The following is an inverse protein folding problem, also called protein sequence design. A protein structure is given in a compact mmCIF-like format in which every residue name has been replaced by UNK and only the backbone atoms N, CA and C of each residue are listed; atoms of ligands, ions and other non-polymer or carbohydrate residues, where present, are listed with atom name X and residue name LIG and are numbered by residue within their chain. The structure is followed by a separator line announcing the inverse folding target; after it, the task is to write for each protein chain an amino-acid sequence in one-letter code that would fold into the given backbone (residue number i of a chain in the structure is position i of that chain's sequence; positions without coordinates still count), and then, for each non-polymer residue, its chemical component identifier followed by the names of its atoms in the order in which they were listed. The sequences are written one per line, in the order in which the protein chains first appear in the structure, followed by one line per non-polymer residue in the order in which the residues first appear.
data_IF_422272175083
#
_entry.id   IF_422272175083
#
_cell.length_a   1.000
_cell.length_b   1.000
_cell.length_c   1.000
_cell.angle_alpha   90.00
_cell.angle_beta   90.00
_cell.angle_gamma   90.00
#
_symmetry.space_group_name_H-M   'P 1'
#
loop_
_entity.id
_entity.type
_entity.pdbx_description
1 polymer ?
#
# COMPACT_ATOMS: atom_id res chain seq x y z
N UNK A 1 8.57 20.23 29.52
CA UNK A 1 8.10 18.85 28.91
C UNK A 1 8.78 18.81 27.48
N UNK A 2 9.70 18.04 27.22
CA UNK A 2 10.78 18.31 25.35
C UNK A 2 9.37 17.67 25.07
N UNK A 3 8.93 18.57 24.04
CA UNK A 3 8.87 17.86 22.22
C UNK A 3 9.03 16.62 21.94
N UNK A 4 8.71 15.20 22.04
CA UNK A 4 9.05 13.95 21.71
C UNK A 4 9.38 14.74 20.58
N UNK A 5 10.32 14.58 19.38
CA UNK A 5 10.51 15.76 18.01
C UNK A 5 10.56 13.84 17.12
N UNK A 6 9.58 13.79 16.07
CA UNK A 6 10.14 12.89 15.39
C UNK A 6 11.25 13.60 14.18
N UNK A 7 12.19 12.65 13.69
CA UNK A 7 13.21 13.55 12.64
C UNK A 7 13.05 12.47 11.85
N UNK A 8 13.19 12.63 10.50
CA UNK A 8 13.16 11.47 9.20
C UNK A 8 14.27 11.67 8.48
N UNK A 9 15.48 11.16 8.53
CA UNK A 9 16.50 11.44 7.67
C UNK A 9 17.52 10.04 7.08
N UNK A 10 18.49 10.61 5.79
CA UNK A 10 19.25 9.57 5.63
C UNK A 10 19.77 8.49 6.65
N UNK A 11 20.19 7.18 6.74
CA UNK A 11 21.29 6.53 7.54
C UNK A 11 22.45 7.30 7.33
N UNK A 12 23.18 7.52 8.21
CA UNK A 12 24.86 7.61 7.71
C UNK A 12 25.66 6.36 8.95
N UNK A 13 25.45 6.41 10.23
CA UNK A 13 25.33 5.75 11.34
C UNK A 13 25.66 4.24 10.65
N UNK A 14 26.91 3.06 11.12
CA UNK A 14 26.93 1.71 11.15
C UNK A 14 26.07 1.03 11.73
N UNK A 15 25.78 1.93 13.07
CA UNK A 15 24.35 1.13 14.24
C UNK A 15 23.14 1.06 13.95
N UNK A 16 23.08 2.44 13.09
CA UNK A 16 21.73 1.98 12.54
C UNK A 16 21.23 1.29 11.07
N UNK A 17 22.05 1.24 10.73
CA UNK A 17 21.90 0.01 9.26
C UNK A 17 21.81 -1.65 10.08
N UNK A 18 22.54 -1.87 11.56
CA UNK A 18 22.07 -3.06 12.00
C UNK A 18 21.23 -2.66 12.48
N UNK A 19 20.60 -1.90 13.34
CA UNK A 19 19.46 -1.68 14.05
C UNK A 19 18.23 -1.91 13.12
N UNK A 20 18.29 -1.82 11.37
CA UNK A 20 17.09 -1.70 10.67
C UNK A 20 17.63 -3.50 10.29
N UNK A 21 18.40 -4.14 10.78
CA UNK A 21 18.39 -5.58 10.49
C UNK A 21 17.33 -6.30 11.44
N UNK A 22 18.05 -5.64 12.80
CA UNK A 22 16.59 -6.06 13.90
C UNK A 22 15.56 -5.93 13.64
N UNK A 23 14.75 -4.71 13.03
CA UNK A 23 13.56 -4.37 12.91
C UNK A 23 13.08 -5.09 11.85
N UNK A 24 14.42 -5.59 10.93
CA UNK A 24 13.72 -6.78 9.88
C UNK A 24 13.26 -8.37 10.40
N UNK A 25 14.43 -8.44 11.44
CA UNK A 25 13.95 -9.56 11.98
C UNK A 25 13.13 -9.41 12.90
N UNK A 26 12.12 -8.67 13.56
CA UNK A 26 11.29 -8.14 14.31
C UNK A 26 9.89 -8.35 13.35
N UNK A 27 9.98 -8.01 12.46
CA UNK A 27 9.02 -8.14 11.50
C UNK A 27 8.69 -9.25 10.62
N UNK A 28 9.49 -9.75 10.24
CA UNK A 28 9.75 -11.61 9.42
C UNK A 28 9.61 -12.45 10.70
N UNK A 29 8.90 -13.15 11.09
CA UNK A 29 8.73 -13.97 12.06
C UNK A 29 8.73 -15.75 11.83
N UNK A 30 8.95 -15.35 10.23
CA UNK A 30 9.37 -16.51 9.84
C UNK A 30 10.13 -17.39 9.29
N UNK A 31 11.41 -16.67 8.55
CA UNK A 31 12.39 -17.07 7.71
C UNK A 31 13.14 -15.97 7.81
N UNK A 32 14.95 -15.98 7.60
CA UNK A 32 15.98 -15.41 7.59
C UNK A 32 16.05 -14.87 6.19
N UNK A 33 15.34 -15.72 5.11
CA UNK A 33 15.16 -15.63 4.01
C UNK A 33 14.27 -14.25 3.35
N UNK A 34 15.19 -13.14 2.95
CA UNK A 34 14.68 -12.21 3.12
C UNK A 34 14.79 -10.76 4.09
N UNK A 35 15.57 -10.90 4.78
CA UNK A 35 16.83 -9.82 5.06
C UNK A 35 17.32 -9.00 4.34
N UNK A 36 17.39 -7.89 4.47
CA UNK A 36 18.70 -7.06 3.72
C UNK A 36 19.84 -6.84 5.17
N UNK A 37 20.82 -7.67 4.72
CA UNK A 37 21.96 -7.15 5.07
C UNK A 37 22.69 -5.45 5.76
N UNK A 38 23.36 -5.23 6.55
CA UNK A 38 23.36 -4.04 7.05
C UNK A 38 24.45 -3.09 5.84
N UNK A 39 25.25 -3.82 5.62
CA UNK A 39 26.00 -3.82 4.66
C UNK A 39 24.93 -3.46 3.67
N UNK A 40 24.56 -4.29 3.14
CA UNK A 40 24.28 -3.48 1.73
C UNK A 40 23.10 -2.35 1.84
N UNK A 41 22.48 -2.14 2.98
CA UNK A 41 21.44 -0.68 3.17
C UNK A 41 22.30 0.27 2.90
N UNK A 42 24.04 0.61 3.68
CA UNK A 42 24.23 1.06 3.43
C UNK A 42 25.22 1.41 1.69
N UNK A 43 25.36 0.53 1.43
CA UNK A 43 26.08 0.18 -0.48
C UNK A 43 24.29 1.01 -1.01
N UNK A 44 23.51 0.58 -0.64
CA UNK A 44 22.52 1.15 -1.34
C UNK A 44 22.25 2.62 -1.16
N UNK A 45 21.90 3.35 -0.13
CA UNK A 45 22.57 4.54 0.14
C UNK A 45 23.38 5.18 -0.87
N UNK A 46 24.66 4.46 -0.85
CA UNK A 46 25.95 5.01 -1.60
C UNK A 46 25.92 5.27 -2.90
N UNK A 47 25.10 4.45 -3.16
CA UNK A 47 25.19 4.33 -5.13
C UNK A 47 23.59 4.67 -5.38
N UNK A 48 23.21 5.83 -5.32
CA UNK A 48 22.13 6.38 -5.81
C UNK A 48 20.60 6.22 -5.26
N UNK A 49 20.71 4.91 -4.11
CA UNK A 49 19.71 4.31 -3.78
C UNK A 49 19.02 5.42 -2.25
N UNK A 50 18.02 4.93 -1.21
CA UNK A 50 17.85 5.99 -0.20
C UNK A 50 17.63 4.74 0.65
N UNK A 51 18.29 4.78 2.10
CA UNK A 51 18.40 4.16 3.51
C UNK A 51 18.21 5.21 4.17
N UNK A 52 16.29 5.74 4.86
CA UNK A 52 15.60 6.38 5.33
C UNK A 52 15.56 5.45 6.86
N UNK A 53 16.17 6.39 8.06
CA UNK A 53 15.42 5.76 9.34
C UNK A 53 14.50 7.01 9.69
N UNK A 54 13.77 6.71 10.38
CA UNK A 54 12.69 7.27 11.06
C UNK A 54 12.98 7.31 12.89
N UNK A 55 13.11 8.74 13.25
CA UNK A 55 14.21 8.35 14.94
C UNK A 55 12.73 9.28 15.72
N UNK A 56 13.26 9.04 16.59
CA UNK A 56 12.63 9.53 18.16
C UNK A 56 13.26 9.87 19.27
N UNK A 57 14.22 10.53 19.47
CA UNK A 57 15.18 10.94 20.48
C UNK A 57 16.65 10.77 20.04
N UNK A 58 16.58 10.57 18.57
CA UNK A 58 18.16 9.80 18.75
C UNK A 58 17.47 8.49 18.22
N UNK A 59 16.72 7.41 18.76
CA UNK A 59 16.62 6.19 18.65
C UNK A 59 15.44 5.70 17.22
N UNK A 60 16.48 5.06 16.43
CA UNK A 60 15.55 4.43 15.56
C UNK A 60 14.42 3.82 15.36
N UNK A 61 13.25 3.86 15.20
CA UNK A 61 12.01 3.76 15.19
C UNK A 61 11.60 2.40 14.31
N UNK A 62 12.08 3.32 12.84
CA UNK A 62 11.78 2.71 11.70
C UNK A 62 12.81 3.24 10.49
N UNK A 63 12.47 2.32 9.43
CA UNK A 63 13.55 2.86 8.05
C UNK A 63 12.38 2.36 6.50
N UNK A 64 13.26 2.84 5.79
CA UNK A 64 13.01 2.70 4.69
C UNK A 64 13.74 2.82 3.82
N UNK A 65 13.92 1.16 2.63
CA UNK A 65 15.26 1.73 1.64
C UNK A 65 14.56 1.22 0.39
N UNK A 66 15.27 1.84 -0.34
CA UNK A 66 14.77 1.86 -1.85
C UNK A 66 16.31 1.96 -3.13
N UNK A 67 16.42 0.91 -3.57
CA UNK A 67 17.46 0.97 -4.29
C UNK A 67 17.47 1.90 -6.02
N UNK A 68 18.41 2.49 -6.71
CA UNK A 68 18.14 3.10 -7.79
C UNK A 68 18.24 1.58 -8.82
N UNK A 69 16.94 2.42 -9.65
CA UNK A 69 16.77 1.42 -11.33
C UNK A 69 16.80 2.54 -11.98
N UNK A 70 16.68 1.59 -12.91
CA UNK A 70 17.08 2.30 -14.40
C UNK A 70 16.22 1.70 -15.56
N UNK A 71 15.48 2.33 -16.23
CA UNK A 71 14.63 1.55 -17.72
C UNK A 71 15.09 2.75 -18.66
N UNK A 72 14.92 1.95 -19.89
CA UNK A 72 14.75 2.78 -21.38
C UNK A 72 13.87 4.00 -21.20
N UNK A 73 12.79 3.51 -20.45
CA UNK A 73 11.68 4.41 -21.08
C UNK A 73 11.41 5.39 -19.85
N UNK A 74 11.68 5.17 -18.21
CA UNK A 74 11.39 5.96 -17.47
C UNK A 74 13.30 6.89 -17.07
N UNK A 75 13.84 6.42 -17.45
CA UNK A 75 15.52 6.82 -17.05
C UNK A 75 15.21 5.96 -15.46
N UNK A 76 16.10 7.31 -14.63
CA UNK A 76 16.51 6.96 -13.17
C UNK A 76 15.42 6.29 -12.71
N UNK A 77 14.76 5.98 -11.65
CA UNK A 77 13.90 6.10 -10.73
C UNK A 77 13.89 4.75 -9.66
N UNK A 78 13.49 5.17 -8.55
CA UNK A 78 13.36 4.48 -7.60
C UNK A 78 12.79 3.03 -6.85
N UNK A 79 13.27 1.72 -6.70
CA UNK A 79 12.71 0.81 -6.09
C UNK A 79 12.42 0.43 -4.52
N UNK A 80 11.09 1.36 -3.94
CA UNK A 80 10.95 1.17 -2.73
C UNK A 80 10.44 -0.26 -2.72
N UNK A 81 11.91 -0.85 -1.72
CA UNK A 81 11.53 -2.65 -1.54
C UNK A 81 10.86 -2.30 -0.07
N UNK A 82 11.49 -2.69 1.10
CA UNK A 82 11.18 -2.03 2.86
C UNK A 82 11.00 -1.46 3.11
N UNK A 83 9.88 -1.21 3.58
CA UNK A 83 9.09 -0.01 5.00
C UNK A 83 9.15 -0.98 6.27
N UNK A 84 9.78 -0.80 7.15
CA UNK A 84 9.71 -1.60 8.51
C UNK A 84 9.48 -0.07 9.72
N UNK A 85 8.97 -1.01 10.62
CA UNK A 85 8.79 -0.23 12.11
C UNK A 85 8.27 -1.43 12.89
N UNK A 86 9.15 -1.35 14.40
CA UNK A 86 9.24 -1.65 15.57
C UNK A 86 7.78 -1.63 15.76
N UNK A 87 7.27 -3.23 16.38
CA UNK A 87 5.73 -3.39 15.91
C UNK A 87 4.71 -2.57 17.38
N UNK A 88 5.98 -1.42 18.13
CA UNK A 88 5.23 -0.67 19.34
C UNK A 88 4.95 0.39 18.66
N UNK A 89 5.72 1.00 17.47
CA UNK A 89 5.43 2.09 16.33
C UNK A 89 4.71 1.89 15.50
N UNK A 90 3.98 0.67 14.97
CA UNK A 90 3.45 1.00 14.11
C UNK A 90 1.93 1.47 14.28
N UNK A 91 1.20 1.40 13.31
CA UNK A 91 -0.34 2.18 12.85
C UNK A 91 -0.14 3.97 14.14
N UNK A 92 1.11 4.60 13.90
CA UNK A 92 0.92 5.69 14.51
C UNK A 92 1.25 6.93 13.29
N UNK A 93 0.65 6.61 11.61
CA UNK A 93 1.27 7.76 10.77
C UNK A 93 2.89 7.64 10.35
N UNK A 94 3.13 7.33 10.92
CA UNK A 94 4.98 7.09 10.73
C UNK A 94 5.33 7.31 9.47
N UNK A 95 4.95 5.93 8.77
CA UNK A 95 4.91 5.65 7.47
C UNK A 95 4.58 6.40 6.09
N UNK A 96 3.84 7.24 6.34
CA UNK A 96 3.08 8.41 5.80
C UNK A 96 4.18 9.52 5.66
N UNK A 97 4.79 9.85 7.11
CA UNK A 97 6.01 10.90 7.38
C UNK A 97 7.14 10.48 6.20
N UNK A 98 7.44 9.12 6.54
CA UNK A 98 8.60 8.44 5.91
C UNK A 98 8.20 8.70 4.43
N UNK A 99 6.98 8.61 3.81
CA UNK A 99 6.93 8.71 2.22
C UNK A 99 7.36 10.48 1.91
N UNK A 100 6.81 10.99 2.80
CA UNK A 100 6.81 12.15 2.77
C UNK A 100 8.03 12.97 2.36
N UNK A 101 9.23 12.11 2.98
CA UNK A 101 10.95 12.65 2.86
C UNK A 101 11.25 11.74 1.85
N UNK A 102 11.16 10.85 1.43
CA UNK A 102 11.36 9.83 0.55
C UNK A 102 10.75 10.78 -1.28
N UNK A 103 9.93 11.25 -1.22
CA UNK A 103 9.12 12.36 -2.29
C UNK A 103 9.94 13.00 -2.38
N UNK A 104 10.72 14.22 -1.47
CA UNK A 104 11.45 15.04 -1.91
C UNK A 104 13.23 14.93 -1.73
N UNK A 105 13.44 13.82 -1.31
CA UNK A 105 14.91 13.34 -1.71
C UNK A 105 14.70 12.17 -2.96
N UNK A 106 13.61 11.83 -3.15
CA UNK A 106 13.45 11.26 -4.89
C UNK A 106 13.90 12.36 -5.93
N UNK A 107 12.87 13.52 -5.28
CA UNK A 107 12.51 14.40 -6.15
C UNK A 107 14.03 15.39 -6.70
N UNK A 108 15.53 15.28 -5.45
CA UNK A 108 16.63 15.94 -5.21
C UNK A 108 17.52 14.79 -6.64
N UNK A 109 17.33 13.85 -5.85
CA UNK A 109 17.82 12.77 -6.94
C UNK A 109 17.91 12.58 -8.20
N UNK A 110 16.49 13.42 -8.64
CA UNK A 110 16.20 12.88 -10.11
C UNK A 110 16.06 12.20 -10.22
N UNK A 111 14.72 11.28 -9.57
CA UNK A 111 14.21 10.16 -10.01
C UNK A 111 12.98 10.93 -10.95
N UNK A 112 12.53 9.68 -11.72
CA UNK A 112 11.41 9.92 -12.62
C UNK A 112 9.95 9.66 -11.58
N UNK A 113 10.30 8.62 -10.81
CA UNK A 113 9.57 7.56 -10.10
C UNK A 113 9.63 6.98 -9.09
N UNK A 114 8.81 6.86 -8.04
CA UNK A 114 9.38 5.26 -7.27
C UNK A 114 8.44 4.07 -7.32
N UNK A 115 8.55 2.96 -7.35
CA UNK A 115 8.18 2.31 -7.60
C UNK A 115 8.47 0.90 -6.35
N UNK A 116 7.14 -0.12 -5.50
CA UNK A 116 7.03 -0.52 -4.72
C UNK A 116 5.53 -1.51 -5.15
N UNK A 117 5.69 -2.42 -4.40
CA UNK A 117 4.70 -3.39 -4.39
C UNK A 117 4.18 -3.72 -2.32
N UNK A 118 2.58 -4.52 -2.52
CA UNK A 118 2.18 -4.21 -1.80
C UNK A 118 0.77 -5.61 -1.63
N UNK A 119 0.51 -5.99 -0.74
CA UNK A 119 -0.50 -6.68 -0.37
C UNK A 119 -1.59 -6.01 -0.85
N UNK A 120 -2.56 -6.66 -1.94
CA UNK A 120 -3.87 -5.82 -2.37
C UNK A 120 -4.85 -6.33 -0.92
N UNK A 121 -4.81 -6.77 0.02
CA UNK A 121 -5.73 -6.98 0.72
C UNK A 121 -5.75 -6.60 1.89
N UNK A 122 -4.43 -5.99 2.19
CA UNK A 122 -3.85 -4.86 3.32
C UNK A 122 -4.78 -3.68 3.05
N UNK A 123 -6.26 -3.07 3.69
CA UNK A 123 -6.67 -2.25 3.96
C UNK A 123 -5.82 -0.97 4.39
N UNK A 124 -4.70 -1.22 5.47
CA UNK A 124 -4.48 0.28 5.80
C UNK A 124 -3.25 0.88 4.61
N UNK A 125 -2.55 -0.50 4.06
CA UNK A 125 -1.18 -0.18 2.95
C UNK A 125 -2.09 0.53 1.54
N UNK A 126 -3.21 0.05 1.26
CA UNK A 126 -4.18 0.47 0.98
C UNK A 126 -4.48 2.24 0.56
N UNK A 127 -4.57 2.59 1.93
CA UNK A 127 -4.85 3.89 2.28
C UNK A 127 -3.80 4.95 2.22
N UNK A 128 -2.50 4.69 2.33
CA UNK A 128 -1.14 4.98 2.42
C UNK A 128 -0.98 5.49 1.14
N UNK A 129 -0.89 3.89 0.33
CA UNK A 129 -0.78 3.69 -0.62
C UNK A 129 -1.13 4.46 -1.86
N UNK A 130 -2.56 4.36 -2.13
CA UNK A 130 -3.11 4.92 -2.89
C UNK A 130 -3.74 6.70 -2.49
N UNK A 131 -4.83 6.39 -1.35
CA UNK A 131 -5.36 7.42 -1.01
C UNK A 131 -4.44 8.68 -0.32
N UNK A 132 -3.54 8.42 0.81
CA UNK A 132 -2.62 9.57 0.97
C UNK A 132 -1.28 10.06 0.44
N UNK A 133 -0.49 9.62 -0.27
CA UNK A 133 0.51 9.22 -1.12
C UNK A 133 0.06 9.95 -2.64
N UNK A 134 -0.88 9.18 -3.34
CA UNK A 134 -1.32 9.31 -4.72
C UNK A 134 -0.85 8.32 -5.87
N UNK A 135 -0.35 7.17 -5.14
CA UNK A 135 -0.15 6.30 -5.72
C UNK A 135 -1.04 5.75 -7.18
N UNK A 136 -0.78 5.36 -8.16
CA UNK A 136 -1.48 4.17 -9.14
C UNK A 136 -1.03 2.81 -9.00
N UNK A 137 -2.08 1.67 -9.05
CA UNK A 137 -1.46 0.32 -9.23
C UNK A 137 -1.78 0.11 -10.68
N UNK A 138 -0.48 -0.01 -11.27
CA UNK A 138 -0.47 -0.52 -12.92
C UNK A 138 -0.75 -1.83 -13.11
N UNK A 139 -0.38 -3.11 -12.35
CA UNK A 139 -0.35 -4.43 -12.68
C UNK A 139 -0.47 -4.57 -11.39
N UNK A 140 -0.87 -6.39 -11.42
CA UNK A 140 -1.02 -7.13 -9.94
C UNK A 140 0.23 -8.29 -11.08
N UNK A 141 1.04 -8.75 -9.90
CA UNK A 141 1.87 -10.05 -9.62
C UNK A 141 1.23 -11.09 -9.08
N UNK A 142 1.14 -12.28 -9.46
CA UNK A 142 0.79 -13.45 -8.27
C UNK A 142 1.95 -13.83 -7.98
N UNK A 143 1.70 -14.44 -6.57
CA UNK A 143 3.15 -15.44 -6.34
C UNK A 143 4.52 -14.63 -6.35
N UNK A 144 4.48 -13.20 -6.28
CA UNK A 144 5.35 -12.56 -6.44
C UNK A 144 6.79 -13.05 -5.05
N UNK A 145 6.23 -13.60 -3.68
CA UNK A 145 7.02 -13.79 -3.12
C UNK A 145 6.79 -15.27 -2.15
N UNK A 146 7.34 -16.13 -1.70
CA UNK A 146 7.30 -17.56 -1.12
C UNK A 146 6.05 -17.27 -0.37
N UNK A 147 4.81 -18.52 -0.25
CA UNK A 147 3.57 -18.39 0.45
C UNK A 147 4.44 -18.19 1.94
N UNK A 148 3.25 -17.86 2.64
CA UNK A 148 3.29 -18.20 4.12
C UNK A 148 2.49 -18.86 4.49
N UNK A 149 2.79 -19.83 5.41
CA UNK A 149 1.83 -20.74 5.74
C UNK A 149 1.43 -20.37 7.44
N UNK A 150 0.22 -20.66 7.43
CA UNK A 150 -0.57 -20.02 8.60
C UNK A 150 -0.77 -21.50 9.31
N UNK A 151 -1.54 -21.14 10.41
CA UNK A 151 -2.32 -22.22 11.37
C UNK A 151 -3.27 -23.33 10.63
N UNK A 152 -3.19 -24.44 11.08
CA UNK A 152 -3.89 -25.77 10.25
C UNK A 152 -2.98 -26.04 8.91
N UNK A 153 -1.98 -25.35 8.59
CA UNK A 153 -1.41 -25.82 7.40
C UNK A 153 -1.72 -25.35 6.09
N UNK A 154 -2.56 -24.31 6.33
CA UNK A 154 -3.34 -23.42 5.17
C UNK A 154 -2.02 -22.77 4.70
N UNK A 155 -1.57 -22.41 3.17
CA UNK A 155 -0.62 -21.67 2.77
C UNK A 155 -1.70 -20.71 1.83
N UNK A 156 -1.41 -19.17 1.96
CA UNK A 156 -2.11 -18.27 1.39
C UNK A 156 -0.66 -17.28 0.21
N UNK A 157 -0.88 -17.57 -0.74
CA UNK A 157 -0.27 -16.61 -1.86
C UNK A 157 0.11 -15.57 -1.66
N UNK A 158 1.49 -15.32 -2.39
CA UNK A 158 1.99 -13.38 -1.62
C UNK A 158 1.94 -12.98 -2.70
N UNK A 159 0.55 -12.06 -3.32
CA UNK A 159 0.60 -11.77 -4.74
C UNK A 159 0.36 -10.18 -3.99
N UNK A 160 0.96 -9.88 -5.01
CA UNK A 160 1.08 -7.88 -4.52
C UNK A 160 0.40 -7.08 -6.10
N UNK A 161 0.06 -6.25 -5.97
CA UNK A 161 0.12 -5.16 -6.51
C UNK A 161 1.23 -4.25 -6.75
N UNK A 162 1.52 -3.66 -7.98
CA UNK A 162 2.61 -2.96 -8.49
C UNK A 162 2.06 -1.03 -8.24
N UNK A 163 2.72 -0.67 -7.78
CA UNK A 163 2.32 0.59 -7.66
C UNK A 163 3.32 1.84 -8.20
N UNK A 164 2.94 2.09 -9.18
CA UNK A 164 3.68 3.46 -9.69
C UNK A 164 3.22 4.85 -9.04
N UNK A 165 4.02 4.96 -8.32
CA UNK A 165 4.56 6.85 -8.09
C UNK A 165 5.53 7.93 -8.54
N UNK A 166 3.87 8.77 -9.39
CA UNK A 166 4.46 9.51 -10.34
C UNK A 166 4.67 11.11 -9.87
N UNK A 167 5.89 10.84 -8.80
CA UNK A 167 6.23 12.15 -8.26
C UNK A 167 6.17 12.78 -8.42
N UNK A 168 6.46 13.54 -9.99
CA UNK A 168 5.76 14.92 -10.66
C UNK A 168 4.59 14.95 -11.06
N UNK A 169 3.59 14.57 -11.03
CA UNK A 169 2.44 14.66 -11.25
C UNK A 169 1.38 15.77 -10.38
N UNK A 170 0.94 16.54 -10.20
CA UNK A 170 0.05 17.26 -9.63
C UNK A 170 -0.61 17.07 -8.42
N UNK A 171 -0.89 15.42 -8.93
CA UNK A 171 -2.13 14.53 -7.98
C UNK A 171 -1.12 14.18 -6.77
N UNK A 172 0.23 13.71 -6.95
CA UNK A 172 0.69 13.03 -5.95
C UNK A 172 1.52 14.54 -5.11
N UNK A 173 1.48 15.62 -5.85
CA UNK A 173 2.27 16.85 -5.19
C UNK A 173 1.08 17.30 -4.01
N UNK A 174 -0.39 17.85 -4.61
CA UNK A 174 -1.48 17.92 -3.94
C UNK A 174 -0.92 17.16 -2.66
N UNK A 175 -1.66 15.65 -2.92
CA UNK A 175 -0.84 15.03 -1.65
C UNK A 175 -0.25 14.51 -0.66
N UNK A 176 0.65 15.05 -1.16
CA UNK A 176 1.55 14.75 -0.21
C UNK A 176 2.30 16.34 0.50
N UNK A 177 1.66 17.47 -0.42
CA UNK A 177 2.59 19.04 0.14
C UNK A 177 1.73 19.63 0.52
N UNK A 178 0.53 19.52 0.11
CA UNK A 178 -0.69 20.47 1.13
C UNK A 178 -1.47 20.05 1.38
N UNK A 179 -1.09 18.51 2.30
CA UNK A 179 -1.65 17.69 3.87
C UNK A 179 -3.39 18.03 3.53
N UNK A 180 -3.62 18.31 2.37
CA UNK A 180 -5.08 17.66 2.28
C UNK A 180 -5.07 16.38 2.44
N UNK A 181 -4.89 15.88 3.70
CA UNK A 181 -5.29 14.94 3.89
C UNK A 181 -6.81 15.49 4.31
N UNK A 182 -7.51 15.46 3.14
CA UNK A 182 -9.31 15.40 3.42
C UNK A 182 -9.90 15.18 4.54
N UNK A 183 -9.90 15.68 5.47
CA UNK A 183 -10.62 15.37 6.50
C UNK A 183 -11.84 14.80 6.04
N UNK A 184 -12.28 14.98 4.93
CA UNK A 184 -13.60 15.45 3.90
C UNK A 184 -14.05 13.55 3.39
N UNK A 185 -13.01 12.82 3.78
CA UNK A 185 -14.41 11.61 3.89
C UNK A 185 -14.07 11.23 5.05
N UNK A 186 -14.71 11.44 5.81
CA UNK A 186 -15.63 11.02 7.15
C UNK A 186 -15.54 9.24 6.26
N UNK A 187 -15.37 8.63 7.44
CA UNK A 187 -15.32 6.90 7.24
C UNK A 187 -17.41 6.85 6.88
N UNK A 188 -17.42 6.26 5.39
CA UNK A 188 -18.44 6.57 4.64
C UNK A 188 -19.20 6.74 3.88
N UNK A 189 -18.45 7.75 2.72
CA UNK A 189 -18.68 8.61 1.93
C UNK A 189 -17.97 7.86 0.74
N UNK A 190 -17.99 7.08 -0.07
CA UNK A 190 -17.78 7.50 -2.10
C UNK A 190 -17.60 8.90 -2.31
N UNK A 191 -16.12 9.20 -2.20
CA UNK A 191 -15.57 10.41 -2.60
C UNK A 191 -16.85 11.24 -3.68
N UNK A 192 -17.04 12.34 -3.06
CA UNK A 192 -18.33 13.29 -3.83
C UNK A 192 -17.93 12.89 -5.34
N UNK A 193 -16.97 13.58 -5.67
CA UNK A 193 -16.53 13.43 -7.41
C UNK A 193 -17.46 12.32 -8.26
N UNK A 194 -17.42 10.94 -6.90
CA UNK A 194 -18.15 9.76 -7.61
C UNK A 194 -19.55 9.33 -7.44
N UNK A 195 -20.26 10.45 -6.17
CA UNK A 195 -20.75 10.39 -5.53
C UNK A 195 -22.68 10.69 -6.75
N UNK A 196 -23.01 11.19 -7.54
CA UNK A 196 -23.46 11.57 -8.98
C UNK A 196 -23.58 9.92 -9.71
N UNK A 197 -22.71 8.86 -9.80
CA UNK A 197 -22.25 7.74 -10.71
C UNK A 197 -22.67 6.59 -9.92
N UNK A 198 -23.46 5.93 -10.32
CA UNK A 198 -23.65 4.69 -9.73
C UNK A 198 -22.14 3.55 -10.83
N UNK A 199 -21.69 3.68 -9.72
CA UNK A 199 -20.67 2.68 -10.26
C UNK A 199 -20.60 0.91 -9.37
N UNK A 200 -20.64 0.58 -10.44
CA UNK A 200 -21.02 -1.28 -10.04
C UNK A 200 -19.72 -1.77 -9.33
N UNK A 201 -20.36 -2.30 -8.16
CA UNK A 201 -19.55 -3.57 -7.12
C UNK A 201 -19.37 -4.66 -7.99
N UNK A 202 -18.30 -5.10 -8.17
CA UNK A 202 -18.55 -6.50 -9.37
C UNK A 202 -18.50 -7.57 -8.21
N UNK A 203 -18.99 -7.44 -7.17
CA UNK A 203 -19.29 -9.20 -6.26
C UNK A 203 -19.98 -8.55 -5.18
N UNK A 204 -20.66 -10.05 -4.88
CA UNK A 204 -21.14 -9.40 -3.63
C UNK A 204 -19.99 -10.53 -1.96
N UNK A 205 -20.37 -9.62 -1.09
CA UNK A 205 -20.26 -10.19 0.03
C UNK A 205 -20.96 -10.28 1.14
N UNK A 206 -20.88 -10.95 2.23
CA UNK A 206 -21.98 -11.08 2.99
C UNK A 206 -21.18 -11.93 4.18
N UNK A 207 -21.36 -11.81 5.46
CA UNK A 207 -21.26 -12.73 6.98
C UNK A 207 -21.03 -14.17 6.39
N UNK A 208 -20.23 -14.42 7.08
CA UNK A 208 -20.54 -15.97 6.61
C UNK A 208 -21.05 -16.83 8.05
N UNK A 209 -21.80 -17.67 7.65
CA UNK A 209 -22.71 -18.87 8.26
C UNK A 209 -22.07 -18.92 9.43
N UNK A 210 -20.81 -19.17 9.65
CA UNK A 210 -20.25 -19.98 10.88
C UNK A 210 -19.81 -19.02 11.55
N UNK A 211 -18.84 -18.19 10.51
CA UNK A 211 -18.32 -16.46 11.55
C UNK A 211 -19.02 -15.41 11.11
N UNK A 212 -20.01 -14.85 12.44
CA UNK A 212 -20.50 -13.63 11.91
C UNK A 212 -19.58 -12.66 12.48
N UNK A 213 -18.16 -12.40 12.50
CA UNK A 213 -17.45 -11.56 12.54
C UNK A 213 -16.47 -11.29 10.79
N UNK A 214 -16.68 -11.85 10.52
CA UNK A 214 -16.01 -11.86 8.65
C UNK A 214 -17.36 -12.05 7.68
N UNK A 215 -16.55 -11.04 6.36
CA UNK A 215 -17.53 -11.29 5.51
C UNK A 215 -16.15 -12.50 4.57
N UNK A 216 -17.71 -13.07 3.84
CA UNK A 216 -16.68 -13.61 2.71
C UNK A 216 -17.72 -13.53 1.28
N UNK A 217 -16.74 -13.51 0.34
CA UNK A 217 -17.51 -13.14 -1.02
C UNK A 217 -18.37 -14.60 -1.94
N UNK A 218 -19.42 -13.95 -2.10
CA UNK A 218 -20.72 -15.37 -2.94
C UNK A 218 -20.78 -14.91 -4.00
N UNK A 219 -20.82 -14.63 -5.06
CA UNK A 219 -20.51 -13.97 -6.06
C UNK A 219 -19.38 -12.92 -7.00
N UNK A 220 -19.20 -13.79 -8.19
CA UNK A 220 -18.30 -12.35 -8.65
C UNK A 220 -18.72 -12.19 -9.93
N UNK A 221 -18.91 -10.96 -10.36
CA UNK A 221 -19.18 -10.75 -11.62
C UNK A 221 -18.16 -10.21 -12.40
N UNK A 222 -18.28 -9.79 -13.65
CA UNK A 222 -17.11 -9.70 -14.69
C UNK A 222 -17.73 -8.70 -15.70
N UNK A 223 -17.53 -7.30 -15.39
CA UNK A 223 -18.04 -6.35 -16.04
C UNK A 223 -16.79 -5.43 -16.98
N UNK A 224 -16.22 -5.95 -18.40
CA UNK A 224 -15.16 -5.11 -18.89
C UNK A 224 -15.41 -4.31 -19.29
N UNK A 225 -16.59 -3.92 -19.82
CA UNK A 225 -17.55 -2.76 -20.67
C UNK A 225 -17.53 -1.17 -19.85
N UNK A 226 -17.83 -2.15 -18.73
CA UNK A 226 -17.74 -0.78 -17.05
C UNK A 226 -16.57 0.17 -17.11
N UNK A 227 -16.21 1.36 -17.15
CA UNK A 227 -15.81 2.45 -17.44
C UNK A 227 -14.73 2.48 -16.06
N UNK A 228 -15.36 2.50 -14.99
CA UNK A 228 -15.16 2.31 -13.23
C UNK A 228 -15.97 0.80 -12.94
N UNK A 229 -14.74 0.56 -12.12
CA UNK A 229 -15.27 -0.60 -11.18
C UNK A 229 -15.38 -0.70 -9.63
N UNK A 230 -16.11 -1.37 -8.99
CA UNK A 230 -15.48 -1.10 -7.41
C UNK A 230 -15.39 -2.54 -6.69
N UNK A 231 -14.22 -2.65 -6.42
CA UNK A 231 -13.58 -3.69 -5.73
C UNK A 231 -13.56 -4.16 -4.36
N UNK A 232 -14.63 -4.52 -3.54
CA UNK A 232 -14.12 -4.64 -2.19
C UNK A 232 -13.04 -5.78 -1.67
N UNK A 233 -12.28 -4.74 -0.44
CA UNK A 233 -11.67 -5.85 -0.01
C UNK A 233 -12.13 -6.27 1.46
N UNK A 234 -11.24 -7.21 2.21
CA UNK A 234 -11.45 -7.47 3.54
C UNK A 234 -11.05 -5.61 4.47
N UNK A 235 -12.29 -5.49 5.34
CA UNK A 235 -11.52 -4.59 6.60
C UNK A 235 -10.21 -5.06 7.31
N UNK A 236 -10.09 -6.41 7.50
CA UNK A 236 -9.38 -6.86 8.25
C UNK A 236 -8.73 -7.88 8.27
N UNK A 237 -8.12 -8.03 6.87
CA UNK A 237 -7.81 -9.15 6.57
C UNK A 237 -6.11 -10.30 7.12
N UNK A 238 -5.66 -9.60 7.89
CA UNK A 238 -4.51 -9.95 8.64
C UNK A 238 -5.33 -10.63 10.12
N UNK A 239 -6.55 -10.22 10.66
CA UNK A 239 -6.75 -10.93 11.70
C UNK A 239 -7.83 -12.33 10.97
N UNK A 240 -8.16 -12.34 9.99
CA UNK A 240 -8.67 -13.87 8.94
C UNK A 240 -7.57 -14.34 8.71
N UNK A 241 -6.50 -13.70 8.14
CA UNK A 241 -5.34 -14.59 8.07
C UNK A 241 -5.17 -15.68 9.08
N UNK A 242 -5.09 -15.01 10.72
CA UNK A 242 -4.35 -15.38 12.26
C UNK A 242 -5.99 -16.13 12.29
N UNK A 243 -7.41 -15.69 12.20
CA UNK A 243 -8.23 -16.80 12.94
C UNK A 243 -9.01 -17.78 12.01
N UNK A 244 -8.97 -17.25 11.01
CA UNK A 244 -9.48 -18.22 9.62
C UNK A 244 -9.08 -18.42 7.93
N UNK A 245 -7.64 -19.02 8.28
CA UNK A 245 -7.02 -19.15 7.16
C UNK A 245 -7.55 -19.55 5.87
N UNK A 246 -8.39 -20.67 5.91
CA UNK A 246 -8.97 -20.94 5.12
C UNK A 246 -10.24 -19.82 4.48
N UNK A 247 -10.92 -18.70 4.81
CA UNK A 247 -11.07 -18.00 4.53
C UNK A 247 -10.44 -16.92 3.75
N UNK A 248 -9.14 -16.80 4.17
CA UNK A 248 -8.43 -15.88 3.86
C UNK A 248 -7.43 -16.17 2.59
N UNK A 249 -7.57 -17.22 2.53
CA UNK A 249 -7.00 -18.23 1.05
C UNK A 249 -8.37 -18.04 -0.07
N UNK A 250 -9.53 -18.00 0.50
CA UNK A 250 -10.74 -17.88 -0.36
C UNK A 250 -10.97 -16.47 -0.90
N UNK A 251 -10.65 -15.40 0.01
CA UNK A 251 -10.09 -14.14 -0.44
C UNK A 251 -9.33 -13.61 -1.19
N UNK A 252 -8.08 -14.43 -0.95
CA UNK A 252 -7.00 -14.70 -1.84
C UNK A 252 -7.65 -15.36 -3.56
N UNK A 253 -7.97 -16.01 -3.45
CA UNK A 253 -7.98 -16.79 -4.75
C UNK A 253 -9.28 -15.88 -5.26
N UNK A 254 -10.51 -15.38 -4.85
CA UNK A 254 -11.07 -14.76 -6.03
C UNK A 254 -10.80 -13.38 -6.14
N UNK A 255 -10.25 -12.89 -5.17
CA UNK A 255 -9.44 -11.51 -5.54
C UNK A 255 -9.03 -11.55 -6.44
N UNK A 256 -7.55 -12.77 -6.77
CA UNK A 256 -6.70 -12.62 -7.61
C UNK A 256 -7.27 -13.00 -8.90
N UNK A 257 -8.22 -13.70 -8.98
CA UNK A 257 -9.31 -13.89 -10.67
C UNK A 257 -9.94 -12.03 -11.06
N UNK A 258 -10.23 -11.43 -9.87
CA UNK A 258 -10.60 -9.92 -10.26
C UNK A 258 -9.38 -9.09 -10.91
N UNK A 259 -8.66 -8.98 -10.18
CA UNK A 259 -7.65 -8.22 -10.14
C UNK A 259 -6.62 -8.75 -11.85
N UNK A 260 -6.64 -10.15 -11.71
CA UNK A 260 -5.88 -10.54 -13.06
C UNK A 260 -6.94 -10.16 -14.15
N UNK A 261 -7.99 -10.32 -14.23
CA UNK A 261 -8.90 -10.06 -15.17
C UNK A 261 -9.01 -8.38 -15.45
N UNK A 262 -9.32 -7.76 -14.26
CA UNK A 262 -9.20 -6.29 -14.76
C UNK A 262 -7.53 -5.25 -14.82
N UNK A 263 -6.88 -5.79 -14.03
CA UNK A 263 -5.65 -5.15 -14.71
C UNK A 263 -4.74 -5.38 -15.68
N UNK A 264 -4.54 -6.72 -15.82
CA UNK A 264 -3.48 -7.65 -16.33
C UNK A 264 -4.19 -7.59 -17.92
N UNK A 265 -5.48 -8.33 -18.13
CA UNK A 265 -6.33 -8.35 -19.19
C UNK A 265 -6.26 -7.54 -19.35
N UNK A 266 -7.53 -6.71 -18.93
CA UNK A 266 -8.72 -5.38 -19.90
C UNK A 266 -8.13 -3.95 -19.29
N UNK A 267 -6.46 -3.78 -18.89
CA UNK A 267 -5.77 -2.84 -18.91
C UNK A 267 -6.36 -1.75 -17.79
N UNK A 268 -7.01 -2.08 -16.82
CA UNK A 268 -7.60 -1.06 -15.50
C UNK A 268 -6.36 -1.39 -14.71
N UNK A 269 -6.60 0.21 -13.92
CA UNK A 269 -5.64 0.92 -13.02
C UNK A 269 -6.29 0.75 -11.75
N UNK A 270 -5.84 1.10 -10.60
CA UNK A 270 -6.62 1.06 -9.36
C UNK A 270 -5.92 2.39 -9.46
N UNK A 271 -7.40 2.89 -9.33
CA UNK A 271 -6.87 4.98 -9.56
C UNK A 271 -7.15 5.24 -7.76
N UNK A 272 -7.86 4.46 -7.18
CA UNK A 272 -8.56 5.33 -5.98
C UNK A 272 -9.06 4.28 -5.08
N UNK A 273 -8.62 4.68 -3.28
CA UNK A 273 -9.22 3.72 -2.33
C UNK A 273 -10.13 4.76 -1.56
N UNK A 274 -11.34 3.91 -0.63
CA UNK A 274 -11.65 4.47 -0.06
C UNK A 274 -12.54 3.68 0.99
N UNK A 275 -12.93 4.12 2.28
CA UNK A 275 -13.43 3.05 3.47
C UNK A 275 -14.88 3.77 3.22
N UNK A 276 -15.96 2.52 3.23
CA UNK A 276 -17.61 3.11 2.80
C UNK A 276 -18.36 2.65 4.30
N UNK A 277 -18.92 3.48 5.39
CA UNK A 277 -19.76 3.07 6.14
C UNK A 277 -21.37 2.22 6.10
N UNK A 278 -21.38 0.94 6.45
CA UNK A 278 -22.57 0.46 5.98
C UNK A 278 -23.40 -0.01 7.10
N UNK A 279 -24.52 0.65 8.05
CA UNK A 279 -24.63 0.44 9.04
C UNK A 279 -23.90 0.74 10.45
N UNK A 280 -23.54 0.00 10.63
CA UNK A 280 -22.12 -0.50 11.92
C UNK A 280 -20.91 -0.85 10.95
N UNK A 281 -20.97 -1.40 10.15
CA UNK A 281 -19.69 -1.95 9.75
C UNK A 281 -18.77 -0.87 8.22
N UNK A 282 -17.64 -0.84 8.78
CA UNK A 282 -16.73 -0.52 8.09
C UNK A 282 -15.87 -1.56 7.02
N UNK A 283 -16.34 -0.94 5.34
CA UNK A 283 -16.36 -1.87 3.54
C UNK A 283 -14.94 -0.88 3.36
N UNK A 284 -14.03 -1.57 2.91
CA UNK A 284 -12.94 -0.94 1.97
C UNK A 284 -13.04 -1.52 0.65
N UNK A 285 -12.96 -0.32 -0.32
CA UNK A 285 -12.84 -0.79 -1.50
C UNK A 285 -11.96 -0.16 -2.60
N UNK A 286 -11.21 -0.84 -3.61
CA UNK A 286 -10.90 -0.02 -4.49
C UNK A 286 -11.24 0.49 -5.60
N UNK A 287 -11.52 1.59 -6.52
CA UNK A 287 -11.75 1.68 -7.56
C UNK A 287 -10.66 1.78 -8.99
N UNK A 288 -11.46 1.29 -10.01
CA UNK A 288 -10.80 0.78 -10.96
C UNK A 288 -11.09 1.42 -11.87
N UNK A 289 -10.22 2.08 -12.88
CA UNK A 289 -10.66 2.58 -14.06
C UNK A 289 -9.70 2.43 -15.17
N UNK A 290 -10.50 2.09 -16.05
CA UNK A 290 -9.74 1.92 -17.85
C UNK A 290 -9.02 3.28 -18.25
N UNK A 291 -9.09 4.40 -17.57
CA UNK A 291 -8.44 5.48 -18.04
C UNK A 291 -7.56 6.17 -16.67
N UNK A 292 -6.74 7.12 -16.45
CA UNK A 292 -6.46 7.67 -15.41
C UNK A 292 -6.51 9.04 -15.97
N UNK A 293 -7.90 9.51 -14.91
CA UNK A 293 -8.06 10.89 -15.31
C UNK A 293 -7.35 12.49 -15.26
N UNK A 294 -6.85 13.21 -15.97
CA UNK A 294 -5.88 14.01 -16.28
C UNK A 294 -6.04 14.97 -14.75
N UNK A 295 -7.19 14.94 -14.33
CA UNK A 295 -6.70 16.04 -13.03
C UNK A 295 -8.25 15.05 -11.99
N UNK A 296 -7.98 15.01 -11.04
CA UNK A 296 -8.54 14.31 -10.34
C UNK A 296 -9.88 15.60 -9.69
N UNK A 297 -11.17 15.82 -9.82
CA UNK A 297 -11.52 16.96 -9.43
C UNK A 297 -11.11 17.40 -8.34
N UNK A 298 -10.83 18.96 -7.99
CA UNK A 298 -10.72 19.17 -6.75
C UNK A 298 -12.06 19.45 -6.11
N UNK A 299 -11.71 18.88 -4.81
CA UNK A 299 -13.31 19.21 -4.35
C UNK A 299 -13.51 20.32 -4.33
N UNK A 300 -14.23 20.99 -4.40
CA UNK A 300 -14.81 22.64 -4.38
C UNK A 300 -15.06 22.46 -2.72
N UNK A 301 -13.76 23.58 -2.96
CA UNK A 301 -14.02 24.41 -1.29
C UNK A 301 -15.49 24.99 -0.81
N UNK A 302 -15.86 24.31 -0.21
CA UNK A 302 -17.14 24.74 0.37
C UNK A 302 -16.55 25.42 1.87
#
# INVERSE_FOLDING_TARGET
MSSEKILIKEIDAEEDFKECVRIQQELVQLNEVGIVPAYLLELIGQNGGLTLGCYLNEKLLGFNFSFSAYSKNDGYYLFSDTMGFYKAYQRKSLGFLVKQVQYQLALEKGASKVIWTYDPLLGPNANINIRKVGGIVQWYEMDKYAEVTYSKGVSIPADRFVLDWQIRTDRVKSRILENHIHQATLPGSIPQVYANRTIPVIYHSSHQKIHFEFREITDLYFLPEEPLVLVEIPYEFQDIKEKIPELAFDWRMKTRRLFQFYLNVHHYKVIDFFQAEQGEEIRNFYLLSKQIPDSFPEEDSC
#
